data_IF_938203344069
#
_entry.id   IF_938203344069
#
_cell.length_a   1.000
_cell.length_b   1.000
_cell.length_c   1.000
_cell.angle_alpha   90.00
_cell.angle_beta   90.00
_cell.angle_gamma   90.00
#
_symmetry.space_group_name_H-M   'P 1'
#
loop_
_entity.id
_entity.type
_entity.pdbx_description
1 polymer ?
#
# COMPACT_ATOMS: atom_id res chain seq x y z
N UNK A 1 -26.45 -8.72 -29.50
CA UNK A 1 -26.31 -9.23 -28.38
C UNK A 1 -25.65 -8.50 -28.06
N UNK A 2 -25.99 -6.83 -26.91
CA UNK A 2 -25.31 -6.33 -26.55
C UNK A 2 -24.87 -6.61 -25.19
N UNK A 3 -23.62 -6.76 -24.72
CA UNK A 3 -23.14 -7.41 -23.82
C UNK A 3 -23.55 -5.95 -22.67
N UNK A 4 -24.37 -6.14 -21.79
CA UNK A 4 -24.67 -5.44 -20.63
C UNK A 4 -23.74 -5.86 -19.43
N UNK A 5 -22.56 -4.68 -19.36
CA UNK A 5 -21.60 -4.79 -17.78
C UNK A 5 -22.65 -4.25 -17.02
N UNK A 6 -23.16 -5.70 -16.53
CA UNK A 6 -23.62 -5.21 -14.50
C UNK A 6 -22.53 -4.81 -13.33
N UNK A 7 -22.05 -4.04 -13.14
CA UNK A 7 -21.44 -2.84 -12.62
C UNK A 7 -21.70 -3.80 -10.58
N UNK A 8 -21.92 -5.08 -11.10
CA UNK A 8 -21.93 -5.52 -9.12
C UNK A 8 -21.30 -7.44 -8.89
N UNK A 9 -20.58 -7.35 -8.15
CA UNK A 9 -20.21 -8.79 -8.11
C UNK A 9 -21.12 -9.29 -6.77
N UNK A 10 -21.60 -10.73 -7.72
CA UNK A 10 -22.43 -11.41 -6.39
C UNK A 10 -21.75 -12.62 -6.50
N UNK A 11 -21.62 -12.65 -4.75
CA UNK A 11 -20.71 -13.84 -3.68
C UNK A 11 -21.92 -14.51 -3.75
N UNK A 12 -21.99 -15.68 -4.01
CA UNK A 12 -22.78 -17.00 -3.91
C UNK A 12 -22.11 -17.94 -2.44
N UNK A 13 -22.74 -17.98 -1.28
CA UNK A 13 -21.99 -19.22 -0.19
C UNK A 13 -23.02 -20.20 -0.68
N UNK A 14 -23.19 -21.75 -1.10
CA UNK A 14 -24.52 -22.29 -1.60
C UNK A 14 -24.13 -23.27 -0.09
N UNK A 15 -23.24 -23.67 0.39
CA UNK A 15 -23.12 -24.56 1.37
C UNK A 15 -22.22 -24.70 2.69
N UNK A 16 -22.47 -23.58 3.48
CA UNK A 16 -21.18 -23.85 4.43
C UNK A 16 -21.37 -24.28 5.70
N UNK A 17 -20.13 -25.34 5.72
CA UNK A 17 -20.04 -25.64 7.10
C UNK A 17 -20.30 -25.24 8.42
N UNK A 18 -20.24 -23.79 8.14
CA UNK A 18 -20.05 -22.91 9.49
C UNK A 18 -19.64 -21.46 8.55
N UNK A 19 -21.21 -20.15 9.53
CA UNK A 19 -21.19 -18.81 9.04
C UNK A 19 -19.88 -18.54 8.66
N UNK A 20 -19.56 -17.76 7.47
CA UNK A 20 -18.72 -16.95 6.59
C UNK A 20 -18.88 -15.53 7.51
N UNK A 21 -18.17 -15.29 8.68
CA UNK A 21 -17.88 -13.93 9.07
C UNK A 21 -16.82 -13.31 8.09
N UNK A 22 -17.24 -11.98 7.75
CA UNK A 22 -15.76 -11.13 6.76
C UNK A 22 -15.87 -9.97 7.93
N UNK A 23 -14.58 -9.70 8.82
CA UNK A 23 -14.71 -8.32 9.37
C UNK A 23 -14.43 -7.57 8.90
N UNK A 24 -14.14 -7.42 7.24
CA UNK A 24 -13.82 -6.28 6.18
C UNK A 24 -13.63 -6.88 4.87
N UNK A 25 -14.11 -6.37 3.93
CA UNK A 25 -14.55 -6.48 2.79
C UNK A 25 -13.27 -5.27 2.29
N UNK A 26 -12.42 -4.92 1.44
CA UNK A 26 -11.63 -3.92 0.65
C UNK A 26 -11.53 -4.34 -1.11
N UNK A 27 -11.89 -3.24 -1.92
CA UNK A 27 -12.03 -3.01 -3.24
C UNK A 27 -11.50 -2.23 -3.80
N UNK A 28 -10.53 -2.47 -3.91
CA UNK A 28 -9.63 -1.41 -4.63
C UNK A 28 -8.95 -2.12 -5.93
N UNK A 29 -7.90 -1.08 -6.72
CA UNK A 29 -6.97 -1.38 -7.58
C UNK A 29 -6.07 -2.09 -6.97
N UNK A 30 -5.70 -3.43 -7.61
CA UNK A 30 -4.59 -3.73 -7.85
C UNK A 30 -3.42 -3.53 -8.60
N UNK A 31 -2.56 -3.18 -7.54
CA UNK A 31 -0.95 -2.65 -8.55
C UNK A 31 0.03 -4.15 -8.83
N UNK A 32 0.27 -4.37 -9.67
CA UNK A 32 1.56 -5.49 -10.12
C UNK A 32 2.35 -4.84 -10.91
N UNK A 33 3.66 -4.99 -9.94
CA UNK A 33 4.79 -4.73 -10.56
C UNK A 33 5.60 -5.39 -12.01
N UNK A 34 5.59 -4.81 -12.62
CA UNK A 34 6.26 -5.32 -13.89
C UNK A 34 7.78 -5.92 -13.42
N UNK A 35 8.64 -5.56 -12.51
CA UNK A 35 9.70 -5.56 -11.65
C UNK A 35 9.42 -5.56 -10.13
N UNK A 36 9.44 -6.47 -9.64
CA UNK A 36 8.98 -6.12 -8.10
C UNK A 36 9.92 -5.50 -7.31
N UNK A 37 9.56 -5.01 -6.31
CA UNK A 37 10.39 -4.48 -5.59
C UNK A 37 11.81 -4.77 -5.09
N UNK A 38 13.32 -4.32 -5.19
CA UNK A 38 14.05 -4.99 -4.53
C UNK A 38 13.54 -4.70 -3.09
N UNK A 39 14.69 -5.73 -2.49
CA UNK A 39 14.36 -6.21 -1.05
C UNK A 39 14.51 -4.37 0.01
N UNK A 40 13.69 -4.02 0.73
CA UNK A 40 13.24 -2.91 1.40
C UNK A 40 14.63 -1.76 1.64
N UNK A 41 14.99 -1.28 0.80
CA UNK A 41 15.95 -0.12 1.09
C UNK A 41 15.86 0.69 2.37
N UNK A 42 16.59 0.53 3.77
CA UNK A 42 15.99 1.15 4.39
C UNK A 42 15.96 0.50 6.42
N UNK A 43 15.66 0.93 7.17
CA UNK A 43 15.19 0.65 8.21
C UNK A 43 13.54 -0.34 8.23
N UNK A 44 13.39 -1.62 8.65
CA UNK A 44 11.87 -1.50 8.88
C UNK A 44 11.75 -1.26 10.03
N UNK A 45 11.04 -0.16 9.92
CA UNK A 45 10.83 0.51 10.99
C UNK A 45 8.96 0.03 11.65
N UNK A 46 9.55 0.08 13.01
CA UNK A 46 7.77 -0.30 13.57
C UNK A 46 7.23 1.32 14.09
N UNK A 47 6.20 1.52 13.47
CA UNK A 47 6.03 2.96 13.93
C UNK A 47 4.26 2.20 15.33
N UNK A 48 4.60 3.10 16.08
CA UNK A 48 4.15 2.87 17.19
C UNK A 48 2.89 3.71 16.73
N UNK A 49 1.35 2.84 16.78
CA UNK A 49 0.36 3.56 16.89
C UNK A 49 0.00 4.41 17.90
N UNK A 50 0.64 5.51 18.51
CA UNK A 50 0.41 5.77 20.37
C UNK A 50 -0.02 7.69 19.40
N UNK A 51 -0.54 8.35 20.43
CA UNK A 51 -0.77 9.33 20.56
C UNK A 51 -0.45 10.19 21.70
N UNK A 52 0.56 10.97 21.99
CA UNK A 52 0.81 11.68 23.27
C UNK A 52 -0.26 13.07 23.38
N UNK A 53 -0.98 12.84 24.81
CA UNK A 53 -1.98 14.35 25.06
C UNK A 53 -1.25 14.30 26.24
N UNK A 54 -0.51 15.84 26.19
CA UNK A 54 0.22 16.62 27.36
C UNK A 54 -1.09 17.38 28.48
N UNK A 55 -1.30 16.83 29.61
CA UNK A 55 -2.24 17.53 30.44
C UNK A 55 -2.15 19.28 30.20
N UNK A 56 -2.61 19.90 30.94
CA UNK A 56 -2.57 21.46 31.03
C UNK A 56 -1.45 21.25 32.66
N UNK A 57 -1.43 20.38 33.11
CA UNK A 57 -0.28 20.41 34.53
C UNK A 57 1.35 19.74 33.93
N UNK A 58 1.49 19.20 32.51
CA UNK A 58 2.60 18.59 31.77
C UNK A 58 3.05 17.63 32.17
N UNK A 59 1.55 16.35 32.54
CA UNK A 59 1.83 15.27 32.93
C UNK A 59 1.86 14.62 31.28
N UNK A 60 2.32 13.45 30.72
CA UNK A 60 2.02 12.74 29.17
C UNK A 60 0.73 11.71 29.97
N UNK A 61 0.13 11.79 28.86
CA UNK A 61 -0.68 10.94 28.76
C UNK A 61 -1.05 9.79 27.46
N UNK A 62 -0.64 8.83 27.28
CA UNK A 62 -0.46 8.12 26.04
C UNK A 62 -1.77 7.45 25.51
N UNK A 63 -2.08 7.59 24.19
CA UNK A 63 -3.43 6.46 23.92
C UNK A 63 -2.70 5.61 22.67
N UNK A 64 -3.06 4.44 22.56
CA UNK A 64 -2.79 3.48 21.57
C UNK A 64 -3.97 2.95 20.84
N UNK A 65 -3.66 2.86 19.56
CA UNK A 65 -5.05 3.19 19.00
C UNK A 65 -4.87 2.02 17.89
N UNK A 66 -4.65 0.67 18.62
CA UNK A 66 -3.70 -0.35 18.10
C UNK A 66 -2.54 -0.94 17.63
N UNK A 67 -2.20 -1.78 16.93
CA UNK A 67 -0.95 -2.54 16.81
C UNK A 67 0.23 -1.51 15.82
N UNK A 68 0.88 -1.64 16.26
CA UNK A 68 2.04 -0.95 15.62
C UNK A 68 1.99 -1.53 14.33
N UNK A 69 1.89 -0.54 13.28
CA UNK A 69 2.33 -0.73 12.19
C UNK A 69 3.72 -0.83 11.41
N UNK A 70 4.13 -1.57 10.42
CA UNK A 70 5.20 -1.69 9.75
C UNK A 70 5.54 -0.34 8.42
N UNK A 71 6.39 0.41 8.39
CA UNK A 71 6.69 1.42 7.25
C UNK A 71 8.13 0.92 6.60
N UNK A 72 7.73 0.68 5.37
CA UNK A 72 8.81 -0.11 4.02
C UNK A 72 9.38 1.33 3.31
N UNK A 73 10.34 1.48 2.96
CA UNK A 73 11.67 2.07 2.02
C UNK A 73 11.50 1.15 1.02
N UNK A 74 11.21 1.48 -0.19
CA UNK A 74 11.64 0.71 -1.50
C UNK A 74 12.53 1.63 -2.50
N UNK A 75 13.69 1.00 -3.17
CA UNK A 75 13.98 1.37 -4.10
C UNK A 75 14.12 0.51 -5.42
N UNK A 76 13.47 1.22 -6.32
CA UNK A 76 13.46 0.55 -7.76
C UNK A 76 14.33 1.27 -8.34
N UNK A 77 15.48 0.29 -8.83
CA UNK A 77 16.60 0.62 -9.76
C UNK A 77 16.11 0.46 -11.12
N UNK A 78 16.80 1.01 -12.02
CA UNK A 78 16.66 0.86 -13.51
C UNK A 78 15.48 -0.01 -13.91
N UNK A 79 14.73 0.69 -13.95
CA UNK A 79 12.56 1.00 -14.45
C UNK A 79 12.73 1.39 -15.70
N UNK A 80 12.21 0.47 -16.80
CA UNK A 80 11.62 0.76 -18.11
C UNK A 80 10.86 2.18 -18.16
N UNK A 81 10.86 2.46 -19.23
CA UNK A 81 9.73 3.73 -19.44
C UNK A 81 8.56 3.53 -19.37
N UNK A 82 7.62 2.14 -19.74
CA UNK A 82 6.87 1.63 -19.01
C UNK A 82 6.02 1.71 -17.58
N UNK A 83 7.10 1.10 -17.25
CA UNK A 83 7.02 0.95 -15.86
C UNK A 83 6.81 2.30 -15.10
N UNK A 84 7.83 3.51 -15.33
CA UNK A 84 7.64 4.78 -15.09
C UNK A 84 6.19 5.32 -15.36
N UNK A 85 5.82 4.76 -16.55
CA UNK A 85 4.31 6.02 -16.16
C UNK A 85 3.32 5.02 -15.88
N UNK A 86 3.47 3.74 -15.60
CA UNK A 86 2.24 3.47 -14.62
C UNK A 86 2.97 3.42 -13.11
N UNK A 87 4.22 3.83 -12.97
CA UNK A 87 4.14 4.07 -11.34
C UNK A 87 3.55 6.09 -11.38
N UNK A 88 3.40 6.76 -12.47
CA UNK A 88 3.23 8.03 -12.10
C UNK A 88 1.80 7.93 -12.26
N UNK A 89 1.09 7.39 -12.61
CA UNK A 89 -0.24 6.24 -13.07
C UNK A 89 -0.83 6.23 -11.74
N UNK A 90 0.05 5.37 -11.18
CA UNK A 90 -0.24 5.11 -9.74
C UNK A 90 -0.13 6.22 -8.69
N UNK A 91 0.80 6.94 -8.69
CA UNK A 91 0.95 8.24 -8.31
C UNK A 91 0.00 9.14 -8.27
N UNK A 92 -0.86 9.54 -9.44
CA UNK A 92 -1.76 10.18 -9.86
C UNK A 92 -3.14 9.89 -9.33
N UNK A 93 -3.28 8.37 -9.40
CA UNK A 93 -5.01 8.17 -9.27
C UNK A 93 -4.65 8.22 -7.70
N UNK A 94 -3.63 7.64 -7.12
CA UNK A 94 -4.02 7.37 -5.63
C UNK A 94 -3.75 9.09 -4.60
N UNK A 95 -3.14 9.79 -5.09
CA UNK A 95 -3.82 11.19 -4.53
C UNK A 95 -3.52 11.36 -3.09
N UNK A 96 -3.25 10.30 -2.31
CA UNK A 96 -2.80 10.57 -1.03
C UNK A 96 -4.47 9.92 -0.33
N UNK A 97 -5.23 9.33 -1.32
CA UNK A 97 -6.61 9.17 -0.78
C UNK A 97 -6.76 7.54 -0.31
N UNK A 98 -5.92 6.59 -1.25
CA UNK A 98 -6.39 5.46 -1.00
C UNK A 98 -5.38 4.30 -1.09
N UNK A 99 -5.61 3.59 0.04
CA UNK A 99 -4.76 2.27 0.26
C UNK A 99 -4.81 0.99 -0.90
N UNK A 100 -3.62 0.49 -1.32
CA UNK A 100 -3.46 -0.25 -2.37
C UNK A 100 -2.57 -2.07 -1.70
N UNK A 101 -3.11 -2.84 -2.63
CA UNK A 101 -2.11 -3.93 -2.43
C UNK A 101 -0.76 -4.28 -3.30
N UNK A 102 0.29 -4.27 -2.24
CA UNK A 102 1.43 -4.46 -2.65
C UNK A 102 2.39 -6.07 -2.86
N UNK A 103 2.78 -6.51 -3.99
CA UNK A 103 3.39 -7.66 -3.82
C UNK A 103 4.70 -7.25 -3.52
N UNK A 104 5.33 -7.88 -2.43
CA UNK A 104 6.58 -7.67 -2.01
C UNK A 104 7.65 -8.94 -2.23
N UNK A 105 8.63 -8.36 -2.46
CA UNK A 105 9.59 -9.17 -2.73
C UNK A 105 9.66 -10.08 -1.71
N UNK A 106 9.28 -10.30 -0.67
CA UNK A 106 8.85 -12.20 -0.11
C UNK A 106 7.95 -12.55 -0.17
N UNK A 107 7.20 -12.71 -2.19
CA UNK A 107 6.18 -13.06 -2.14
C UNK A 107 4.60 -12.70 -1.62
N UNK A 108 4.86 -12.01 -0.83
CA UNK A 108 3.63 -11.58 0.38
C UNK A 108 2.80 -10.42 -0.25
N UNK A 109 1.55 -10.76 -0.07
CA UNK A 109 0.77 -8.94 -0.50
C UNK A 109 0.27 -8.19 1.25
N UNK A 110 0.89 -7.24 0.75
CA UNK A 110 0.53 -6.16 1.65
C UNK A 110 -0.57 -5.44 1.60
N UNK A 111 -1.10 -5.13 2.81
CA UNK A 111 -2.33 -3.53 2.03
C UNK A 111 -1.91 -2.58 2.63
N UNK A 112 -1.64 -1.71 2.06
CA UNK A 112 -0.95 -0.22 2.94
C UNK A 112 -0.87 0.90 1.94
N UNK A 113 -0.56 1.93 2.12
CA UNK A 113 -0.65 3.28 1.12
C UNK A 113 0.78 3.84 0.94
N UNK A 114 1.17 4.40 0.38
CA UNK A 114 2.16 5.24 0.07
C UNK A 114 2.17 6.11 1.33
N UNK A 115 3.19 6.65 1.82
CA UNK A 115 3.50 7.53 3.22
C UNK A 115 3.89 8.97 2.18
N UNK A 116 4.55 9.20 1.09
CA UNK A 116 5.12 10.17 0.00
C UNK A 116 4.97 10.12 -0.59
N UNK A 117 4.73 11.01 -2.18
CA UNK A 117 4.66 10.72 -3.23
C UNK A 117 6.09 10.30 -3.87
N UNK A 118 5.71 9.34 -5.27
CA UNK A 118 6.78 8.87 -5.78
C UNK A 118 7.84 9.58 -5.89
N UNK A 119 9.11 9.12 -5.30
CA UNK A 119 10.28 10.38 -6.46
C UNK A 119 10.83 9.61 -7.30
N UNK A 120 10.73 10.02 -8.44
CA UNK A 120 11.25 9.16 -9.95
C UNK A 120 12.33 9.85 -10.47
N UNK A 121 13.50 9.24 -11.25
CA UNK A 121 14.62 10.14 -11.17
C UNK A 121 15.06 9.22 -12.67
N UNK A 122 15.50 10.31 -13.39
CA UNK A 122 15.96 9.71 -15.15
C UNK A 122 17.46 9.61 -14.58
N UNK A 123 17.85 8.06 -14.69
CA UNK A 123 19.70 7.85 -14.64
C UNK A 123 20.22 7.84 -15.98
N UNK A 124 19.46 8.12 -17.17
CA UNK A 124 19.96 8.00 -17.87
C UNK A 124 18.99 7.75 -19.55
N UNK A 125 19.27 7.73 -20.53
CA UNK A 125 17.99 7.12 -21.62
C UNK A 125 17.14 6.28 -21.34
N UNK A 126 16.20 6.76 -20.93
CA UNK A 126 15.33 5.83 -21.15
C UNK A 126 15.17 4.65 -20.12
N UNK A 127 16.10 4.83 -18.67
CA UNK A 127 16.33 4.56 -18.06
C UNK A 127 16.12 5.30 -16.42
N UNK A 128 15.31 4.54 -15.63
CA UNK A 128 14.83 5.38 -14.60
C UNK A 128 15.00 4.69 -13.23
N UNK A 129 15.30 5.77 -11.96
CA UNK A 129 14.57 4.58 -10.50
C UNK A 129 13.62 5.79 -10.26
N UNK A 130 13.33 4.72 -9.08
CA UNK A 130 11.90 5.40 -7.96
C UNK A 130 12.46 4.81 -6.57
N UNK A 131 12.29 5.61 -5.72
CA UNK A 131 11.89 5.28 -4.35
C UNK A 131 10.26 6.01 -4.09
N UNK A 132 9.75 5.22 -2.82
CA UNK A 132 8.87 5.30 -1.90
C UNK A 132 8.83 4.52 -0.80
N UNK A 133 8.16 5.33 -0.13
CA UNK A 133 7.81 5.25 1.07
C UNK A 133 6.08 3.95 1.42
N UNK A 134 6.09 3.20 1.88
CA UNK A 134 5.20 2.46 1.56
C UNK A 134 4.73 2.25 3.42
N UNK A 135 3.09 2.56 3.99
CA UNK A 135 2.73 2.59 5.32
C UNK A 135 1.69 1.12 5.11
N UNK A 136 1.76 0.32 6.22
CA UNK A 136 0.93 -1.02 5.87
C UNK A 136 -0.36 -0.36 6.89
N UNK A 137 -1.52 -0.74 6.13
CA UNK A 137 -2.55 0.01 6.86
C UNK A 137 -3.19 -1.08 7.93
N UNK A 138 -3.30 -2.42 7.37
CA UNK A 138 -3.42 -3.29 8.27
C UNK A 138 -2.40 -4.38 8.02
N UNK A 139 -2.27 -5.08 9.56
CA UNK A 139 -1.26 -5.80 9.81
C UNK A 139 -1.59 -6.37 11.17
#
# INVERSE_FOLDING_TARGET
>A
WTSETKRYWKFIITSPASIPEFAELFLTSTYSWLRNPTRPAGRLDRIFNVSNLSTTSGADRFLVHGPSRRRRSYTLPSISEAQKDALLELNDTWAGAKPFWLFDHEGSWIYGRLDSPLEIVEEGHQRYSARFEFMEVIG
#
